data_IF_518378170051
#
_entry.id   IF_518378170051
#
_cell.length_a   1.000
_cell.length_b   1.000
_cell.length_c   1.000
_cell.angle_alpha   90.00
_cell.angle_beta   90.00
_cell.angle_gamma   90.00
#
_symmetry.space_group_name_H-M   'P 1'
#
loop_
_entity.id
_entity.type
_entity.pdbx_description
1 polymer ?
#
# COMPACT_ATOMS: atom_id res chain seq x y z
N UNK A 1 -35.71 11.84 79.29
CA UNK A 1 -35.99 11.57 78.13
C UNK A 1 -34.85 12.35 77.42
N UNK A 2 -33.78 11.06 76.74
CA UNK A 2 -32.84 11.31 75.99
C UNK A 2 -32.87 10.86 74.55
N UNK A 3 -32.89 11.59 73.17
CA UNK A 3 -33.22 11.20 72.13
C UNK A 3 -31.40 11.00 71.13
N UNK A 4 -31.91 9.74 71.27
CA UNK A 4 -30.51 9.45 70.25
C UNK A 4 -30.35 9.99 68.97
N UNK A 5 -30.23 10.53 68.21
CA UNK A 5 -29.80 10.96 66.59
C UNK A 5 -28.88 9.81 66.21
N UNK A 6 -29.36 8.83 65.38
CA UNK A 6 -28.59 8.03 64.84
C UNK A 6 -28.12 8.88 63.22
N UNK A 7 -27.27 9.06 63.53
CA UNK A 7 -25.77 9.94 61.86
C UNK A 7 -26.16 8.57 60.80
N UNK A 8 -26.67 8.67 60.09
CA UNK A 8 -26.62 7.80 58.70
C UNK A 8 -25.54 8.38 57.65
N UNK A 9 -24.12 7.88 57.68
CA UNK A 9 -23.29 7.96 56.79
C UNK A 9 -23.77 7.68 55.26
N UNK A 10 -23.75 8.75 54.31
CA UNK A 10 -24.13 8.16 53.03
C UNK A 10 -22.40 7.71 52.51
N UNK A 11 -22.56 6.12 52.18
CA UNK A 11 -21.28 5.24 51.28
C UNK A 11 -21.50 5.93 50.31
N UNK A 12 -20.20 6.91 49.77
CA UNK A 12 -19.79 7.37 48.51
C UNK A 12 -18.89 6.24 47.74
N UNK A 13 -19.59 5.57 46.91
CA UNK A 13 -19.13 4.78 45.80
C UNK A 13 -18.54 5.24 45.19
N UNK A 14 -17.27 5.70 45.03
CA UNK A 14 -16.30 5.75 44.18
C UNK A 14 -16.02 4.80 43.01
N UNK A 15 -16.97 4.78 41.53
CA UNK A 15 -16.61 4.10 40.56
C UNK A 15 -15.28 4.21 40.38
N UNK A 16 -14.51 3.34 40.14
CA UNK A 16 -13.33 3.64 39.51
C UNK A 16 -13.55 3.36 37.76
N UNK A 17 -13.65 4.28 37.17
CA UNK A 17 -13.59 4.25 35.66
C UNK A 17 -11.99 4.04 35.26
N UNK A 18 -11.38 2.83 35.37
CA UNK A 18 -10.71 2.38 34.59
C UNK A 18 -10.34 3.11 32.99
N UNK A 19 -9.44 3.47 33.01
CA UNK A 19 -8.85 3.94 31.28
C UNK A 19 -9.11 3.21 30.78
N UNK A 20 -9.74 3.00 29.54
CA UNK A 20 -9.74 1.92 28.26
C UNK A 20 -8.79 2.21 27.99
N UNK A 21 -7.85 1.73 27.50
CA UNK A 21 -6.36 1.41 27.09
C UNK A 21 -6.35 1.25 25.65
N UNK A 22 -7.05 1.91 24.46
CA UNK A 22 -6.67 1.86 23.37
C UNK A 22 -5.31 1.60 22.93
N UNK A 23 -5.59 0.13 22.39
CA UNK A 23 -4.99 -0.19 22.22
C UNK A 23 -4.04 0.24 20.63
N UNK A 24 -2.69 1.00 21.42
CA UNK A 24 -1.98 1.48 20.20
C UNK A 24 -1.50 1.09 18.74
N UNK A 25 -1.91 1.33 17.48
CA UNK A 25 -1.65 1.08 17.04
C UNK A 25 -0.12 1.20 16.12
N UNK A 26 0.37 0.32 15.67
CA UNK A 26 1.99 -0.13 15.15
C UNK A 26 1.52 0.82 13.85
N UNK A 27 2.49 1.85 13.74
CA UNK A 27 3.24 3.07 13.23
C UNK A 27 4.42 2.02 12.01
N UNK A 28 4.96 2.28 10.98
CA UNK A 28 5.70 2.11 10.27
C UNK A 28 6.25 3.05 9.37
N UNK A 29 7.78 3.70 8.93
CA UNK A 29 8.18 4.44 8.22
C UNK A 29 8.73 3.08 6.68
N UNK A 30 8.37 3.86 5.91
CA UNK A 30 8.58 3.49 4.52
C UNK A 30 10.01 3.85 4.28
N UNK A 31 11.28 2.96 4.05
CA UNK A 31 12.69 3.54 4.05
C UNK A 31 12.35 3.60 2.14
N UNK A 32 12.24 4.90 1.17
CA UNK A 32 12.35 4.66 0.02
C UNK A 32 14.11 4.58 -1.06
N UNK A 33 14.76 5.10 -0.20
CA UNK A 33 16.18 4.98 -0.64
C UNK A 33 16.59 3.05 -1.24
N UNK A 34 15.62 2.53 -0.42
CA UNK A 34 15.35 1.21 -0.31
C UNK A 34 14.56 -0.09 -0.77
N UNK A 35 14.18 1.24 -1.52
CA UNK A 35 12.30 0.72 -2.17
C UNK A 35 12.22 0.82 -3.64
N UNK A 36 11.92 -0.10 -4.18
CA UNK A 36 11.56 0.39 -6.12
C UNK A 36 10.09 -0.08 -6.38
N UNK A 37 9.58 0.61 -6.87
CA UNK A 37 8.61 0.76 -7.89
C UNK A 37 8.76 0.43 -9.50
N UNK A 38 8.63 -0.74 -10.38
CA UNK A 38 8.75 -1.43 -11.38
C UNK A 38 7.55 -2.07 -11.77
N UNK A 39 7.82 -1.52 -13.56
CA UNK A 39 6.84 -2.64 -14.64
C UNK A 39 7.77 -3.01 -15.50
N UNK A 40 7.21 -4.48 -16.17
CA UNK A 40 7.72 -4.46 -17.73
C UNK A 40 6.55 -5.42 -17.90
N UNK A 41 6.86 -5.50 -19.47
CA UNK A 41 5.50 -5.74 -20.71
C UNK A 41 6.77 -6.52 -21.32
N UNK A 42 6.19 -7.32 -21.65
CA UNK A 42 6.65 -8.66 -23.00
C UNK A 42 6.10 -7.70 -24.27
N UNK A 43 7.46 -7.69 -24.91
CA UNK A 43 7.49 -7.18 -26.12
C UNK A 43 8.46 -7.64 -27.15
N UNK A 44 8.15 -7.23 -28.10
CA UNK A 44 9.83 -7.91 -29.15
C UNK A 44 10.77 -7.61 -28.70
N UNK A 45 10.89 -6.67 -28.17
CA UNK A 45 12.01 -6.15 -27.42
C UNK A 45 11.25 -5.77 -25.77
N UNK A 46 11.95 -6.58 -24.90
CA UNK A 46 11.17 -6.13 -23.58
C UNK A 46 10.97 -4.73 -23.24
N UNK A 47 9.86 -4.46 -22.68
CA UNK A 47 9.95 -3.15 -22.05
C UNK A 47 9.72 -3.15 -20.31
N UNK A 48 11.03 -2.81 -19.56
CA UNK A 48 11.03 -2.32 -18.36
C UNK A 48 11.17 -1.03 -17.87
N UNK A 49 10.88 -0.80 -16.83
CA UNK A 49 11.11 0.69 -16.24
C UNK A 49 10.64 0.52 -15.09
N UNK A 50 11.16 1.58 -13.95
CA UNK A 50 10.91 2.06 -13.14
C UNK A 50 10.31 3.37 -12.67
N UNK A 51 9.77 3.82 -11.34
CA UNK A 51 9.42 4.88 -11.11
C UNK A 51 10.21 5.65 -9.92
N UNK A 52 11.00 7.06 -10.29
CA UNK A 52 11.68 7.17 -9.60
C UNK A 52 11.31 8.30 -7.97
N UNK A 53 10.12 8.74 -8.72
CA UNK A 53 9.12 9.39 -7.49
C UNK A 53 7.92 8.90 -7.25
N UNK A 54 8.20 8.08 -6.13
CA UNK A 54 6.67 7.75 -6.06
C UNK A 54 6.55 7.98 -3.93
N UNK A 55 5.34 7.22 -3.36
CA UNK A 55 5.22 7.80 -2.27
C UNK A 55 4.50 6.05 -1.17
N UNK A 56 4.60 5.31 0.11
CA UNK A 56 3.82 4.31 -0.03
C UNK A 56 3.98 4.58 1.18
N UNK A 57 2.50 4.63 1.78
CA UNK A 57 1.74 4.73 3.18
C UNK A 57 1.13 3.06 3.63
N UNK A 58 1.37 2.65 5.17
CA UNK A 58 1.01 1.58 5.60
C UNK A 58 0.65 1.57 6.77
N UNK A 59 -0.77 2.00 6.59
CA UNK A 59 -1.64 2.51 8.15
C UNK A 59 -2.33 1.25 8.73
N UNK A 60 -2.41 1.47 10.11
CA UNK A 60 -3.21 0.10 10.80
C UNK A 60 -4.09 1.36 11.94
N UNK A 61 -5.15 0.49 12.17
CA UNK A 61 -5.82 0.67 13.76
C UNK A 61 -5.81 0.00 14.55
N UNK A 62 -5.25 -1.38 14.59
CA UNK A 62 -4.73 -2.28 15.65
C UNK A 62 -3.02 -2.82 15.45
N UNK A 63 -2.96 -3.83 16.46
CA UNK A 63 -2.11 -4.49 15.93
C UNK A 63 -2.53 -6.04 14.99
N UNK A 64 -3.69 -5.92 14.88
CA UNK A 64 -3.96 -7.06 13.78
C UNK A 64 -3.49 -6.59 12.39
N UNK A 65 -2.74 -7.23 11.81
CA UNK A 65 -2.75 -7.12 10.01
C UNK A 65 -3.38 -6.86 9.70
N UNK A 66 -4.89 -7.40 9.63
CA UNK A 66 -6.03 -7.10 8.66
C UNK A 66 -6.50 -5.75 8.83
N UNK A 67 -6.21 -4.66 9.72
CA UNK A 67 -6.71 -3.78 9.86
C UNK A 67 -5.88 -2.55 8.98
N UNK A 68 -4.81 -3.49 8.41
CA UNK A 68 -3.51 -1.75 7.32
C UNK A 68 -4.64 -1.64 6.22
N UNK A 69 -3.77 -1.02 5.56
CA UNK A 69 -4.37 0.30 4.66
C UNK A 69 -3.24 0.67 3.97
N UNK A 70 -3.11 0.22 2.69
CA UNK A 70 -2.03 0.03 1.72
C UNK A 70 -1.87 1.19 0.94
N UNK A 71 -1.49 2.54 0.76
CA UNK A 71 -1.95 3.72 -0.25
C UNK A 71 -0.64 3.56 -0.51
N UNK A 72 0.21 3.42 -2.21
CA UNK A 72 0.80 3.83 -2.79
C UNK A 72 0.36 4.95 -3.88
N UNK A 73 1.18 5.98 -4.00
CA UNK A 73 1.15 6.82 -4.81
C UNK A 73 2.65 7.24 -6.13
N UNK A 74 2.10 7.11 -7.16
CA UNK A 74 3.41 7.11 -8.02
C UNK A 74 3.33 8.36 -8.87
N UNK A 75 4.23 9.14 -9.32
CA UNK A 75 4.76 10.48 -10.35
C UNK A 75 4.50 9.39 -11.48
N UNK A 76 3.26 9.65 -12.11
CA UNK A 76 3.78 9.07 -14.28
C UNK A 76 4.65 9.10 -14.57
N UNK A 77 5.15 10.26 -14.75
CA UNK A 77 6.19 11.27 -15.20
C UNK A 77 8.10 11.03 -14.76
N UNK A 78 7.77 10.12 -13.88
CA UNK A 78 9.09 10.02 -13.04
C UNK A 78 9.33 8.40 -13.80
N UNK A 79 8.95 8.18 -14.66
CA UNK A 79 9.05 6.89 -15.27
C UNK A 79 10.53 6.86 -16.06
N UNK A 80 11.25 5.69 -15.78
CA UNK A 80 12.35 5.65 -16.29
C UNK A 80 13.16 4.36 -16.55
N UNK A 81 12.92 3.80 -18.10
CA UNK A 81 13.34 3.12 -18.79
C UNK A 81 14.86 3.09 -19.13
N UNK A 82 15.34 3.83 -19.17
CA UNK A 82 17.01 4.14 -18.94
C UNK A 82 16.98 4.36 -20.58
N UNK A 83 16.27 4.92 -21.15
CA UNK A 83 16.08 5.56 -22.43
C UNK A 83 14.77 6.77 -22.51
N UNK A 84 15.34 7.75 -22.97
CA UNK A 84 14.62 9.08 -23.07
C UNK A 84 13.04 8.99 -23.71
N UNK A 85 13.89 8.38 -25.37
CA UNK A 85 12.42 8.48 -26.17
C UNK A 85 11.61 7.57 -25.70
N UNK A 86 12.02 6.32 -25.27
CA UNK A 86 10.94 5.23 -24.26
C UNK A 86 9.69 5.80 -23.09
N UNK A 87 10.60 6.88 -22.59
CA UNK A 87 10.20 7.52 -21.50
C UNK A 87 9.40 8.59 -21.65
N UNK A 88 9.67 9.09 -22.91
CA UNK A 88 8.52 10.59 -23.22
C UNK A 88 7.22 9.79 -24.09
N UNK A 89 7.97 8.51 -24.57
CA UNK A 89 6.54 7.85 -24.72
C UNK A 89 5.53 7.23 -24.21
N UNK A 90 6.33 6.82 -23.25
CA UNK A 90 5.38 6.87 -21.65
C UNK A 90 4.55 7.39 -20.95
N UNK A 91 5.42 8.55 -21.05
CA UNK A 91 4.52 9.94 -20.51
C UNK A 91 3.62 10.55 -21.41
N UNK A 92 3.95 10.40 -22.58
CA UNK A 92 2.67 11.01 -23.63
C UNK A 92 1.00 10.53 -23.20
N UNK A 93 -0.10 10.83 -24.15
CA UNK A 93 -0.91 10.84 -23.84
C UNK A 93 -1.55 9.53 -24.44
N UNK A 94 -0.31 8.70 -24.79
CA UNK A 94 -0.94 7.57 -26.04
C UNK A 94 -0.96 6.48 -24.62
N UNK A 95 -0.17 6.84 -23.85
CA UNK A 95 0.36 5.71 -22.47
C UNK A 95 -0.04 6.23 -21.22
N UNK A 96 0.80 7.03 -20.16
CA UNK A 96 0.56 7.15 -18.82
C UNK A 96 -0.75 8.81 -18.86
N UNK A 97 -0.64 9.06 -19.82
CA UNK A 97 -0.82 10.46 -20.47
C UNK A 97 -0.34 11.56 -18.64
N UNK A 98 0.76 11.77 -18.55
CA UNK A 98 1.35 12.19 -17.27
C UNK A 98 0.86 13.78 -17.26
N UNK A 99 0.89 14.69 -18.25
CA UNK A 99 0.14 15.79 -18.32
C UNK A 99 -1.23 15.99 -17.93
N UNK A 100 -1.96 15.05 -17.89
CA UNK A 100 -3.55 15.18 -18.10
C UNK A 100 -3.43 14.37 -16.14
N UNK A 101 -2.87 13.05 -16.17
CA UNK A 101 -3.23 12.44 -15.07
C UNK A 101 -1.92 11.73 -14.14
N UNK A 102 -1.16 13.13 -13.43
CA UNK A 102 0.20 13.04 -12.82
C UNK A 102 0.24 11.73 -12.21
N UNK A 103 -0.33 11.12 -11.21
CA UNK A 103 -0.76 10.35 -10.72
C UNK A 103 -0.90 8.52 -10.68
N UNK A 104 -0.01 8.07 -10.50
CA UNK A 104 -0.95 6.49 -10.72
C UNK A 104 -1.18 5.85 -8.96
N UNK A 105 -1.80 5.56 -8.55
CA UNK A 105 -2.36 5.17 -7.06
C UNK A 105 -2.82 3.70 -7.26
N UNK A 106 -2.49 3.13 -6.02
CA UNK A 106 -3.34 1.78 -5.66
C UNK A 106 -3.29 2.06 -4.42
N UNK A 107 -4.67 2.50 -4.00
CA UNK A 107 -5.31 2.27 -2.68
C UNK A 107 -6.06 0.90 -2.46
N UNK A 108 -5.35 0.19 -1.21
CA UNK A 108 -6.17 -1.00 -0.62
C UNK A 108 -7.54 -0.76 0.18
N UNK A 109 -8.58 -1.85 -0.19
CA UNK A 109 -9.75 -1.93 0.53
C UNK A 109 -9.96 -2.90 1.63
N UNK A 110 -8.84 -3.58 1.77
CA UNK A 110 -8.87 -4.40 3.02
C UNK A 110 -7.22 -5.31 2.85
N UNK A 111 -6.87 -5.72 3.88
CA UNK A 111 -5.87 -7.29 3.90
C UNK A 111 -6.10 -8.36 4.52
N UNK A 112 -5.80 -9.37 2.91
CA UNK A 112 -5.99 -10.69 3.83
C UNK A 112 -4.80 -11.79 3.67
N UNK A 113 -4.75 -12.53 4.72
CA UNK A 113 -3.74 -13.16 5.17
C UNK A 113 -3.75 -14.39 4.42
N UNK A 114 -2.93 -14.89 3.62
CA UNK A 114 -3.31 -16.31 2.51
C UNK A 114 -2.14 -17.40 2.85
N UNK A 115 -1.37 -17.45 3.95
CA UNK A 115 -0.35 -18.04 4.40
C UNK A 115 0.70 -17.15 5.95
N UNK A 116 1.60 -17.93 6.40
CA UNK A 116 2.14 -17.17 7.07
C UNK A 116 2.97 -16.19 6.84
N UNK A 117 3.83 -15.67 5.43
CA UNK A 117 3.93 -14.23 5.07
C UNK A 117 3.73 -14.30 4.12
N UNK A 118 2.40 -14.86 3.31
CA UNK A 118 1.59 -13.97 2.13
C UNK A 118 0.55 -13.56 2.57
N UNK A 119 0.03 -12.51 1.70
CA UNK A 119 -1.09 -11.70 1.76
C UNK A 119 -1.62 -11.67 0.62
N UNK A 120 -3.22 -11.39 0.32
CA UNK A 120 -3.61 -10.46 -1.06
C UNK A 120 -4.19 -9.50 -0.65
N UNK A 121 -4.06 -8.28 -1.54
CA UNK A 121 -4.19 -6.86 -0.80
C UNK A 121 -5.07 -6.23 -1.94
N UNK A 122 -6.54 -6.70 -1.84
CA UNK A 122 -7.44 -6.21 -3.22
C UNK A 122 -7.74 -4.62 -2.57
N UNK A 123 -7.51 -3.94 -3.80
CA UNK A 123 -7.46 -2.57 -3.48
C UNK A 123 -8.45 -1.91 -5.21
N UNK A 124 -8.04 -0.19 -5.53
CA UNK A 124 -8.42 0.53 -6.41
C UNK A 124 -7.36 0.93 -7.09
N UNK A 125 -6.89 0.45 -8.35
CA UNK A 125 -5.92 0.47 -9.16
C UNK A 125 -6.00 1.94 -10.07
N UNK A 126 -5.55 2.89 -10.04
CA UNK A 126 -5.89 3.84 -10.55
C UNK A 126 -4.69 4.55 -11.90
N UNK A 127 -5.08 4.37 -12.85
CA UNK A 127 -3.81 4.89 -13.65
C UNK A 127 -4.71 5.85 -15.15
N UNK A 128 -4.25 6.68 -15.55
CA UNK A 128 -4.67 7.69 -16.84
C UNK A 128 -6.36 7.52 -15.90
N UNK A 129 -6.85 8.61 -15.28
CA UNK A 129 -8.22 8.50 -14.38
C UNK A 129 -9.35 7.31 -14.29
N UNK A 130 -8.22 6.05 -14.98
CA UNK A 130 -9.01 4.65 -14.78
C UNK A 130 -8.84 4.19 -13.95
N UNK A 131 -10.13 4.03 -13.10
CA UNK A 131 -10.45 3.03 -11.91
C UNK A 131 -10.28 2.06 -12.09
N UNK A 132 -9.90 0.61 -11.77
CA UNK A 132 -10.37 -0.79 -11.62
C UNK A 132 -9.92 -1.42 -10.24
N UNK A 133 -10.75 -2.42 -9.69
CA UNK A 133 -9.99 -3.39 -8.82
C UNK A 133 -9.31 -4.46 -9.16
N UNK A 134 -8.15 -4.44 -8.16
CA UNK A 134 -6.98 -4.94 -8.42
C UNK A 134 -6.33 -5.43 -7.35
N UNK A 135 -5.99 -6.86 -7.53
CA UNK A 135 -4.82 -7.24 -6.46
C UNK A 135 -3.90 -7.33 -6.11
N UNK A 136 -2.93 -6.61 -5.58
CA UNK A 136 -1.53 -7.20 -4.98
C UNK A 136 -1.27 -8.01 -4.00
N UNK A 137 -0.75 -9.48 -4.73
CA UNK A 137 -0.42 -10.17 -3.91
C UNK A 137 1.26 -9.78 -2.81
N UNK A 138 1.18 -9.79 -1.56
CA UNK A 138 2.46 -9.39 -1.00
C UNK A 138 3.00 -10.82 -0.48
N UNK A 139 4.51 -10.71 -0.58
CA UNK A 139 5.31 -11.67 0.25
C UNK A 139 5.91 -10.86 1.29
N UNK A 140 5.72 -10.76 2.59
CA UNK A 140 6.69 -10.06 3.43
C UNK A 140 7.36 -10.91 4.90
N UNK A 141 8.90 -10.05 4.65
CA UNK A 141 10.10 -10.84 5.62
C UNK A 141 9.95 -9.88 6.94
N UNK A 142 10.35 -10.40 7.74
CA UNK A 142 11.07 -10.07 9.21
C UNK A 142 9.58 -9.72 9.68
N UNK A 143 8.50 -10.17 9.44
CA UNK A 143 7.23 -9.73 10.65
C UNK A 143 7.72 -10.13 11.78
N UNK A 144 7.28 -9.46 12.92
CA UNK A 144 7.72 -9.12 14.35
C UNK A 144 9.12 -8.52 14.87
N UNK A 145 9.19 -8.59 13.96
CA UNK A 145 10.99 -8.15 14.20
C UNK A 145 11.14 -6.94 14.14
N UNK A 146 10.15 -5.79 13.64
CA UNK A 146 10.21 -4.10 13.75
C UNK A 146 10.44 -3.43 12.53
N UNK A 147 11.82 -4.77 11.75
CA UNK A 147 11.57 -4.38 10.71
C UNK A 147 11.66 -5.18 9.74
N UNK A 148 11.66 -4.97 8.50
CA UNK A 148 10.64 -6.43 7.61
C UNK A 148 10.90 -5.54 5.51
N UNK A 149 11.09 -6.60 4.57
CA UNK A 149 10.77 -6.04 3.49
C UNK A 149 9.67 -6.72 3.16
N UNK A 150 8.92 -6.12 2.12
CA UNK A 150 7.81 -6.19 1.43
C UNK A 150 7.58 -6.37 -0.18
N UNK A 151 7.76 -7.63 -0.40
CA UNK A 151 7.49 -7.67 -1.97
C UNK A 151 6.19 -7.57 -2.49
N UNK A 152 5.60 -7.38 -3.53
CA UNK A 152 4.55 -6.79 -3.96
C UNK A 152 4.30 -7.06 -5.43
N UNK A 153 3.43 -7.96 -5.92
CA UNK A 153 3.51 -8.49 -7.34
C UNK A 153 2.07 -8.21 -7.79
N UNK A 154 1.62 -7.22 -8.86
CA UNK A 154 0.41 -7.13 -9.88
C UNK A 154 0.26 -7.43 -11.13
N UNK A 155 -0.65 -7.59 -11.53
CA UNK A 155 -0.49 -7.64 -13.44
C UNK A 155 -1.71 -7.50 -13.60
N UNK A 156 -1.94 -6.25 -14.75
CA UNK A 156 -3.27 -5.99 -15.09
C UNK A 156 -3.42 -5.63 -16.85
N UNK A 157 -3.93 -5.53 -17.68
CA UNK A 157 -4.17 -5.36 -19.13
C UNK A 157 -4.12 -3.79 -19.35
N UNK A 158 -3.24 -3.20 -19.97
CA UNK A 158 -2.90 -2.14 -20.11
C UNK A 158 -4.14 -1.60 -20.89
N UNK A 159 -4.78 -2.24 -21.78
CA UNK A 159 -6.11 -2.00 -22.61
C UNK A 159 -7.20 -1.26 -22.19
N UNK A 160 -7.10 -1.92 -20.47
CA UNK A 160 -7.93 -1.81 -19.72
C UNK A 160 -8.18 -0.69 -19.23
N UNK A 161 -7.27 0.12 -19.08
CA UNK A 161 -7.08 1.71 -18.79
C UNK A 161 -6.55 2.72 -19.94
N UNK A 162 -7.16 2.37 -21.31
CA UNK A 162 -7.11 2.99 -22.37
C UNK A 162 -6.01 3.15 -22.70
N UNK A 163 -4.77 2.53 -22.50
CA UNK A 163 -3.29 2.48 -23.37
C UNK A 163 -3.39 1.69 -24.70
N UNK A 164 -4.03 2.01 -25.20
CA UNK A 164 -4.25 1.08 -27.02
C UNK A 164 -3.39 1.02 -28.06
N UNK A 165 -2.67 2.29 -27.98
CA UNK A 165 -1.89 2.55 -28.83
C UNK A 165 -0.78 1.36 -28.70
N UNK A 166 -0.04 1.13 -30.04
CA UNK A 166 1.42 0.56 -30.17
C UNK A 166 2.40 1.54 -30.47
N UNK A 167 3.48 0.91 -30.37
CA UNK A 167 4.87 1.56 -31.07
C UNK A 167 5.25 0.93 -32.20
N UNK A 168 5.63 1.75 -33.56
CA UNK A 168 5.73 1.14 -34.51
C UNK A 168 6.79 0.01 -34.84
N UNK A 169 6.49 -0.93 -35.44
CA UNK A 169 7.59 -2.15 -35.76
C UNK A 169 7.95 -3.32 -33.93
N UNK A 170 6.99 -2.83 -32.91
CA UNK A 170 7.20 -3.26 -31.88
C UNK A 170 5.35 -4.05 -31.60
N UNK A 171 5.39 -5.01 -31.11
CA UNK A 171 4.59 -5.94 -30.42
C UNK A 171 4.78 -5.98 -29.24
N UNK A 172 3.72 -5.22 -28.75
CA UNK A 172 3.70 -5.19 -27.24
C UNK A 172 2.68 -5.84 -26.51
N UNK A 173 3.00 -6.97 -25.75
CA UNK A 173 1.69 -7.45 -24.84
C UNK A 173 0.77 -6.62 -24.18
N UNK A 174 -0.13 -6.85 -23.71
CA UNK A 174 -1.59 -6.13 -23.37
C UNK A 174 -1.51 -6.19 -22.03
N UNK A 175 -1.13 -7.25 -21.32
CA UNK A 175 -0.08 -7.85 -20.00
C UNK A 175 0.89 -7.01 -19.63
N UNK A 176 0.68 -6.15 -18.58
CA UNK A 176 1.70 -5.26 -17.37
C UNK A 176 1.73 -6.34 -16.09
N UNK A 177 3.30 -6.51 -16.55
CA UNK A 177 3.36 -6.87 -14.49
C UNK A 177 3.69 -6.02 -13.47
N UNK A 178 3.90 -5.46 -12.39
CA UNK A 178 4.12 -4.72 -12.13
C UNK A 178 4.57 -5.54 -9.85
N UNK A 179 5.88 -4.99 -10.13
CA UNK A 179 6.46 -5.49 -8.90
C UNK A 179 6.46 -3.73 -7.66
N UNK A 180 6.91 -4.35 -6.91
CA UNK A 180 6.85 -3.36 -5.44
C UNK A 180 7.66 -3.97 -4.29
N UNK A 181 8.74 -3.28 -4.06
CA UNK A 181 9.24 -3.82 -3.17
C UNK A 181 10.07 -2.85 -2.33
N UNK A 182 9.40 -2.99 -0.82
CA UNK A 182 9.03 -1.98 -0.02
C UNK A 182 10.04 -2.41 1.33
N UNK A 183 11.20 -1.38 1.77
CA UNK A 183 11.93 -2.12 2.59
C UNK A 183 10.94 -0.49 4.45
N UNK A 184 10.35 -1.35 5.28
CA UNK A 184 9.81 -0.77 5.84
C UNK A 184 10.13 -1.27 7.71
N UNK A 185 9.74 -0.02 8.62
CA UNK A 185 10.91 -0.24 10.03
C UNK A 185 9.40 0.51 10.76
N UNK A 186 9.07 -0.26 11.67
CA UNK A 186 8.18 -0.35 13.11
C UNK A 186 9.05 1.29 13.87
N UNK A 187 8.39 2.36 13.95
CA UNK A 187 8.69 3.80 14.46
C UNK A 187 8.13 3.55 15.86
N UNK A 188 6.95 2.93 15.85
CA UNK A 188 6.01 3.06 17.67
C UNK A 188 5.27 2.14 17.33
N UNK A 189 4.24 2.09 18.32
CA UNK A 189 3.52 0.68 18.81
C UNK A 189 3.76 -0.50 19.19
N UNK A 190 3.06 -1.31 19.05
CA UNK A 190 3.35 -2.58 19.48
C UNK A 190 3.98 -3.88 18.35
N UNK A 191 4.31 -5.00 18.30
CA UNK A 191 4.42 -5.88 17.02
C UNK A 191 3.09 -5.97 16.14
N UNK A 192 3.18 -6.20 14.85
CA UNK A 192 2.19 -6.80 14.29
C UNK A 192 2.11 -8.21 14.79
N UNK A 193 0.64 -8.53 15.06
CA UNK A 193 0.04 -9.67 14.96
C UNK A 193 -0.64 -10.38 13.79
N UNK A 194 -0.07 -11.55 13.46
CA UNK A 194 -0.22 -12.23 12.41
C UNK A 194 -0.87 -13.47 12.59
N UNK A 195 -1.77 -14.21 11.84
CA UNK A 195 -2.17 -15.61 12.02
C UNK A 195 -1.18 -16.74 12.27
N UNK A 196 -1.43 -17.86 12.85
CA UNK A 196 -0.35 -18.87 12.75
C UNK A 196 -0.16 -19.70 11.62
#
# INVERSE_FOLDING_TARGET
MKKRYLAMLPFLAAALLAPISQAQAPVFQITPVQSTVKFSVKASVAIEGNFEKWDATLTFTSPDVTTGVLDIKIQAASVNTGSGMKDDKLRSKDFFDAANDPLITFKSTKIVQTGPNTFDVPGTFTIRGVSKPETLTLVVSGVGTGSGTIKGTMAFDRKDYGMNSGIPFIKIADRVEVTVNLTGKRISGPPLVVKK
#
